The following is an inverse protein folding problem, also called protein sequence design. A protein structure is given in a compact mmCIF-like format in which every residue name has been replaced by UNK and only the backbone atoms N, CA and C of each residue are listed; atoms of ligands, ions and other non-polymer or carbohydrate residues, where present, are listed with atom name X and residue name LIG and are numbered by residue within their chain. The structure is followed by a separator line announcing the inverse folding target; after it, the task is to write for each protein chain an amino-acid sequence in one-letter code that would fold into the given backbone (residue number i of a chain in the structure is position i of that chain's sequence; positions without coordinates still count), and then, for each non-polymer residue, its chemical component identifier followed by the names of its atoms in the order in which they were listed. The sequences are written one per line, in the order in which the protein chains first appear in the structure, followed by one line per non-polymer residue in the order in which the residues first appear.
data_IF_003848300806
#
_entry.id   IF_003848300806
#
_cell.length_a   1.000
_cell.length_b   1.000
_cell.length_c   1.000
_cell.angle_alpha   90.00
_cell.angle_beta   90.00
_cell.angle_gamma   90.00
#
_symmetry.space_group_name_H-M   'P 1'
#
loop_
_entity.id
_entity.type
_entity.pdbx_description
1 polymer ?
#
# COMPACT_ATOMS: atom_id res chain seq x y z
N UNK A 1 -10.59 25.44 39.11
CA UNK A 1 -10.66 24.91 40.14
C UNK A 1 -11.38 23.52 40.14
N UNK A 2 -10.49 22.34 39.82
CA UNK A 2 -11.16 20.63 39.71
C UNK A 2 -10.12 20.54 39.15
N UNK A 3 -9.47 19.45 39.65
CA UNK A 3 -8.67 18.87 40.02
C UNK A 3 -9.05 17.39 39.73
N UNK A 4 -8.81 16.47 38.26
CA UNK A 4 -8.88 14.83 37.85
C UNK A 4 -7.83 14.27 37.63
N UNK A 5 -7.29 13.78 38.40
CA UNK A 5 -5.95 12.78 38.67
C UNK A 5 -6.06 12.42 37.13
N UNK A 6 -4.33 12.22 36.78
CA UNK A 6 -4.06 11.21 35.76
C UNK A 6 -3.51 9.66 36.23
N UNK A 7 -4.35 9.23 35.28
CA UNK A 7 -3.74 7.55 35.27
C UNK A 7 -3.26 7.28 34.72
N UNK A 8 -2.17 7.41 33.79
CA UNK A 8 -1.32 6.76 32.72
C UNK A 8 -0.97 5.05 33.18
N UNK A 9 -1.73 4.08 31.82
CA UNK A 9 -1.88 3.03 32.12
C UNK A 9 -0.93 2.45 31.25
N UNK A 10 0.07 1.86 31.50
CA UNK A 10 1.07 1.68 30.31
C UNK A 10 0.95 0.21 30.41
N UNK A 11 0.09 -0.15 29.24
CA UNK A 11 0.44 -1.34 29.06
C UNK A 11 2.03 -2.22 29.54
N UNK A 12 1.98 -3.48 29.69
CA UNK A 12 3.36 -4.02 30.50
C UNK A 12 4.11 -4.75 29.15
N UNK A 13 5.29 -4.13 28.96
CA UNK A 13 6.52 -5.17 27.75
C UNK A 13 6.21 -6.61 28.45
N UNK A 14 5.99 -7.18 27.35
CA UNK A 14 5.83 -9.11 27.16
C UNK A 14 7.50 -9.22 27.85
N UNK A 15 8.52 -9.99 28.75
CA UNK A 15 9.26 -10.87 29.24
C UNK A 15 9.81 -11.44 28.26
N UNK A 16 11.16 -11.45 27.87
CA UNK A 16 12.30 -11.78 27.34
C UNK A 16 12.11 -13.21 28.29
N UNK A 17 12.05 -14.28 27.70
CA UNK A 17 12.47 -15.72 27.98
C UNK A 17 12.23 -16.77 27.13
N UNK A 18 13.35 -16.74 26.61
CA UNK A 18 14.42 -18.03 25.93
C UNK A 18 13.68 -19.09 25.53
N UNK A 19 14.26 -19.91 24.93
CA UNK A 19 14.27 -20.69 24.16
C UNK A 19 13.34 -21.31 23.39
N UNK A 20 12.78 -20.97 22.25
CA UNK A 20 12.46 -22.26 21.13
C UNK A 20 13.36 -22.11 19.60
N UNK A 21 13.71 -23.34 19.35
CA UNK A 21 15.04 -23.55 18.29
C UNK A 21 14.55 -22.62 17.39
N UNK A 22 15.91 -22.11 16.77
CA UNK A 22 15.59 -20.98 15.12
C UNK A 22 15.70 -22.29 14.37
N UNK A 23 14.82 -21.81 13.09
CA UNK A 23 15.16 -23.09 12.01
C UNK A 23 16.23 -22.67 11.47
N UNK A 24 17.01 -23.71 11.06
CA UNK A 24 18.72 -24.15 10.93
C UNK A 24 18.71 -23.39 9.58
N UNK A 25 19.50 -22.32 9.65
CA UNK A 25 20.06 -21.37 8.27
C UNK A 25 20.71 -22.68 7.95
N UNK A 26 19.99 -22.58 5.98
CA UNK A 26 20.47 -23.82 5.38
C UNK A 26 21.81 -23.95 4.69
N UNK A 27 22.57 -23.88 6.06
CA UNK A 27 24.64 -24.19 5.58
C UNK A 27 24.70 -25.39 5.84
N UNK A 28 23.73 -26.31 6.17
CA UNK A 28 23.83 -27.88 6.49
C UNK A 28 24.16 -28.66 5.31
N UNK A 29 23.75 -28.66 4.33
CA UNK A 29 23.40 -29.42 3.29
C UNK A 29 24.75 -29.95 2.59
N UNK A 30 25.57 -29.11 2.59
CA UNK A 30 27.13 -29.47 2.10
C UNK A 30 27.61 -30.04 2.80
N UNK A 31 27.54 -30.66 4.18
CA UNK A 31 28.32 -31.55 4.39
C UNK A 31 28.11 -33.29 4.71
N UNK A 32 26.58 -33.01 4.23
CA UNK A 32 25.79 -34.14 4.56
C UNK A 32 26.56 -35.54 2.83
N UNK A 33 27.11 -34.98 1.96
CA UNK A 33 27.97 -35.42 0.59
C UNK A 33 29.78 -35.87 0.75
N UNK A 34 30.20 -35.64 2.07
CA UNK A 34 31.09 -36.25 2.34
C UNK A 34 31.73 -36.92 4.02
N UNK A 35 30.25 -37.48 3.98
CA UNK A 35 30.36 -38.80 4.62
C UNK A 35 31.28 -39.96 3.91
N UNK A 36 32.14 -39.90 4.42
CA UNK A 36 33.37 -41.42 3.82
C UNK A 36 32.48 -42.17 3.05
N UNK A 37 32.94 -42.54 1.99
CA UNK A 37 33.19 -43.71 1.20
C UNK A 37 34.14 -44.56 2.37
N UNK A 38 33.03 -45.48 3.46
CA UNK A 38 33.35 -46.16 4.21
C UNK A 38 34.70 -47.10 3.42
N UNK A 39 35.55 -47.47 3.53
CA UNK A 39 36.60 -48.69 2.39
C UNK A 39 35.65 -50.10 2.55
N UNK A 40 34.84 -50.31 3.87
CA UNK A 40 33.86 -51.59 3.08
C UNK A 40 32.82 -51.23 1.79
N UNK A 41 32.42 -49.86 0.94
CA UNK A 41 31.74 -50.06 0.36
C UNK A 41 32.32 -50.39 -1.11
N UNK A 42 33.86 -50.38 -0.87
CA UNK A 42 34.67 -50.20 -2.11
C UNK A 42 34.80 -51.75 -1.94
N UNK A 43 34.85 -52.28 -0.63
CA UNK A 43 35.48 -53.50 -0.79
C UNK A 43 33.88 -54.62 -0.69
N UNK A 44 32.96 -54.31 -0.63
CA UNK A 44 31.21 -54.95 -1.59
C UNK A 44 31.23 -54.84 -2.41
N UNK A 45 31.70 -53.53 -3.24
CA UNK A 45 31.83 -53.76 -4.59
C UNK A 45 32.41 -54.31 -5.57
N UNK A 46 33.93 -54.68 -5.13
CA UNK A 46 34.93 -55.60 -5.41
C UNK A 46 34.24 -56.66 -5.18
N UNK A 47 33.75 -57.09 -3.99
CA UNK A 47 33.09 -58.31 -3.88
C UNK A 47 31.89 -59.41 -4.40
N UNK A 48 30.80 -58.06 -5.36
CA UNK A 48 29.77 -58.22 -5.91
C UNK A 48 30.29 -58.27 -8.05
N UNK A 49 31.39 -57.91 -8.48
CA UNK A 49 32.12 -58.11 -9.30
C UNK A 49 32.18 -59.15 -10.14
N UNK A 50 32.87 -60.22 -8.74
CA UNK A 50 32.56 -61.29 -9.06
C UNK A 50 31.71 -62.44 -8.74
N UNK A 51 30.35 -62.82 -9.56
CA UNK A 51 29.69 -63.30 -8.88
C UNK A 51 29.30 -64.56 -8.31
N UNK A 52 30.38 -65.07 -7.55
CA UNK A 52 31.09 -66.06 -6.29
C UNK A 52 32.01 -65.42 -5.97
N UNK A 53 31.47 -65.62 -4.52
CA UNK A 53 32.66 -64.94 -3.62
C UNK A 53 34.22 -65.15 -3.60
N UNK A 54 35.06 -64.46 -2.81
CA UNK A 54 36.18 -64.47 -2.52
C UNK A 54 36.94 -65.73 -2.87
N UNK A 55 35.84 -66.40 -2.43
CA UNK A 55 36.15 -68.02 -3.10
C UNK A 55 36.60 -68.94 -4.18
N UNK A 56 36.73 -67.81 -5.32
CA UNK A 56 36.50 -68.16 -6.43
C UNK A 56 37.95 -67.96 -7.28
N UNK A 57 39.07 -66.67 -6.44
CA UNK A 57 40.32 -65.87 -7.51
C UNK A 57 41.42 -66.80 -6.96
N UNK A 58 41.56 -67.59 -8.23
CA UNK A 58 43.34 -68.75 -7.90
C UNK A 58 43.62 -67.58 -7.91
N UNK A 59 44.95 -67.89 -7.53
CA UNK A 59 46.00 -66.83 -7.74
C UNK A 59 46.68 -67.05 -9.51
N UNK A 60 47.03 -65.81 -9.94
CA UNK A 60 47.43 -65.70 -11.18
C UNK A 60 48.60 -66.56 -11.01
N UNK A 61 48.27 -68.03 -12.31
CA UNK A 61 49.04 -68.87 -12.57
C UNK A 61 50.26 -68.19 -13.59
N UNK A 62 49.66 -67.10 -14.17
CA UNK A 62 51.06 -66.24 -15.33
C UNK A 62 50.90 -64.76 -15.75
N UNK A 63 51.44 -64.47 -16.20
CA UNK A 63 51.84 -63.01 -15.70
C UNK A 63 50.44 -62.46 -16.81
N UNK A 64 49.88 -63.57 -17.67
CA UNK A 64 48.48 -62.57 -18.41
C UNK A 64 47.54 -62.78 -17.57
N UNK A 65 47.28 -63.74 -16.63
CA UNK A 65 46.07 -63.83 -15.93
C UNK A 65 46.26 -62.86 -15.01
N UNK A 66 47.47 -62.25 -14.41
CA UNK A 66 47.41 -60.96 -13.53
C UNK A 66 47.08 -59.80 -14.24
N UNK A 67 47.67 -59.57 -15.44
CA UNK A 67 46.68 -58.75 -16.25
C UNK A 67 45.86 -58.50 -16.61
N UNK A 68 45.11 -59.41 -16.96
CA UNK A 68 43.49 -59.69 -16.74
C UNK A 68 42.66 -59.47 -15.58
N UNK A 69 43.14 -60.08 -14.15
CA UNK A 69 42.50 -59.44 -13.14
C UNK A 69 42.93 -58.28 -12.88
N UNK A 70 44.17 -57.38 -13.09
CA UNK A 70 44.41 -56.35 -12.93
C UNK A 70 43.69 -55.09 -14.19
N UNK A 71 42.86 -55.64 -15.18
CA UNK A 71 42.39 -54.99 -16.08
C UNK A 71 40.44 -55.16 -15.19
N UNK A 72 40.35 -56.31 -14.81
CA UNK A 72 39.10 -56.17 -14.60
C UNK A 72 38.67 -55.84 -13.35
N UNK A 73 40.06 -55.55 -12.13
CA UNK A 73 39.81 -54.71 -11.17
C UNK A 73 40.19 -53.50 -11.71
N UNK A 74 40.74 -52.66 -12.52
CA UNK A 74 40.71 -51.32 -12.73
C UNK A 74 39.40 -50.82 -13.41
N UNK A 75 38.97 -51.64 -14.28
CA UNK A 75 37.27 -51.48 -14.81
C UNK A 75 36.69 -51.72 -13.62
N UNK A 76 36.27 -52.23 -12.86
CA UNK A 76 35.55 -52.19 -11.58
C UNK A 76 35.60 -51.30 -10.47
N UNK A 77 36.64 -50.55 -10.82
CA UNK A 77 37.64 -49.12 -9.66
C UNK A 77 36.53 -48.10 -10.62
N UNK A 78 36.60 -48.02 -12.15
CA UNK A 78 36.17 -47.35 -12.91
C UNK A 78 34.88 -46.95 -12.67
N UNK A 79 33.86 -47.89 -13.06
CA UNK A 79 32.64 -48.03 -12.51
C UNK A 79 32.21 -48.03 -10.99
N UNK A 80 32.66 -48.00 -10.10
CA UNK A 80 31.94 -47.44 -8.87
C UNK A 80 32.49 -46.42 -8.89
N UNK A 81 33.37 -45.54 -9.43
CA UNK A 81 33.77 -44.37 -9.44
C UNK A 81 33.22 -43.51 -10.33
N UNK A 82 32.37 -43.93 -11.65
CA UNK A 82 30.82 -43.36 -12.73
C UNK A 82 30.22 -43.38 -11.34
N UNK A 83 29.59 -44.42 -10.73
CA UNK A 83 28.40 -44.49 -10.14
C UNK A 83 28.35 -43.35 -9.06
N UNK A 84 29.53 -43.60 -8.28
CA UNK A 84 29.47 -42.26 -7.41
C UNK A 84 29.33 -40.73 -7.58
N UNK A 85 30.04 -41.18 -9.13
CA UNK A 85 29.96 -39.25 -9.43
C UNK A 85 28.45 -39.35 -10.14
N UNK A 86 27.67 -40.10 -10.78
CA UNK A 86 26.30 -40.05 -11.21
C UNK A 86 25.33 -40.10 -9.90
N UNK A 87 25.86 -40.89 -8.81
CA UNK A 87 24.72 -40.07 -7.62
C UNK A 87 24.53 -38.94 -7.31
N UNK A 88 25.94 -38.47 -6.98
CA UNK A 88 26.99 -36.66 -6.83
C UNK A 88 26.27 -35.92 -7.36
N UNK A 89 25.95 -35.91 -8.40
CA UNK A 89 25.65 -35.29 -9.71
C UNK A 89 24.24 -35.01 -9.99
N UNK A 90 23.45 -36.13 -9.82
CA UNK A 90 21.95 -36.39 -9.68
C UNK A 90 21.37 -35.66 -8.01
N UNK A 91 22.38 -35.76 -7.12
CA UNK A 91 21.96 -34.83 -5.91
C UNK A 91 21.87 -33.33 -6.00
N UNK A 92 22.79 -33.00 -6.91
CA UNK A 92 23.31 -31.62 -7.12
C UNK A 92 22.95 -31.06 -7.92
N UNK A 93 22.02 -31.72 -9.30
CA UNK A 93 21.06 -31.28 -10.01
C UNK A 93 19.85 -31.31 -9.55
N UNK A 94 19.37 -32.33 -8.01
CA UNK A 94 17.78 -32.19 -7.66
C UNK A 94 18.06 -30.58 -6.58
N UNK A 95 19.07 -30.48 -5.94
CA UNK A 95 19.46 -29.29 -5.24
C UNK A 95 19.27 -27.81 -5.84
N UNK A 96 20.04 -28.22 -7.23
CA UNK A 96 19.71 -27.23 -7.97
C UNK A 96 17.81 -26.99 -8.21
N UNK A 97 17.51 -27.77 -8.76
CA UNK A 97 16.44 -28.11 -9.17
C UNK A 97 15.00 -27.49 -8.22
N UNK A 98 15.51 -27.68 -7.27
CA UNK A 98 14.49 -27.44 -5.66
C UNK A 98 15.14 -25.52 -5.05
N UNK A 99 16.02 -25.54 -5.20
CA UNK A 99 16.02 -24.10 -5.34
C UNK A 99 15.98 -23.06 -6.30
N UNK A 100 15.51 -23.44 -7.52
CA UNK A 100 14.98 -22.68 -8.86
C UNK A 100 13.44 -22.78 -8.48
N UNK A 101 12.93 -24.22 -8.25
CA UNK A 101 11.63 -24.01 -8.03
C UNK A 101 10.80 -22.83 -6.48
N UNK A 102 12.05 -23.18 -5.44
CA UNK A 102 11.60 -22.03 -4.54
C UNK A 102 11.76 -20.82 -5.19
N UNK A 103 13.19 -19.88 -5.71
CA UNK A 103 12.95 -18.84 -6.16
C UNK A 103 11.85 -18.32 -6.71
N UNK A 104 11.66 -19.17 -8.01
CA UNK A 104 10.92 -19.04 -8.82
C UNK A 104 9.08 -18.47 -8.28
N UNK A 105 8.72 -19.34 -7.08
CA UNK A 105 7.77 -19.37 -6.35
C UNK A 105 7.59 -18.27 -5.75
N UNK A 106 8.74 -17.79 -5.29
CA UNK A 106 8.71 -16.71 -4.18
C UNK A 106 8.81 -15.26 -5.25
N UNK A 107 9.40 -15.22 -6.19
CA UNK A 107 9.03 -14.28 -7.34
C UNK A 107 7.79 -14.27 -8.15
N UNK A 108 6.93 -15.54 -8.48
CA UNK A 108 5.46 -15.23 -8.84
C UNK A 108 4.96 -14.38 -7.58
N UNK A 109 5.05 -14.73 -6.35
CA UNK A 109 4.38 -14.65 -4.91
C UNK A 109 4.44 -13.16 -4.77
N UNK A 110 5.61 -12.56 -4.88
CA UNK A 110 5.90 -11.39 -5.07
C UNK A 110 5.79 -10.34 -5.73
N UNK A 111 5.62 -10.77 -6.92
CA UNK A 111 4.91 -9.88 -7.86
C UNK A 111 3.58 -10.33 -8.31
N UNK A 112 3.10 -10.73 -7.81
CA UNK A 112 1.12 -11.03 -7.64
C UNK A 112 0.94 -10.41 -6.32
N UNK A 113 1.83 -10.36 -5.46
CA UNK A 113 1.41 -9.13 -4.08
C UNK A 113 1.60 -7.68 -4.83
N UNK A 114 2.73 -7.47 -5.24
CA UNK A 114 3.16 -6.09 -5.78
C UNK A 114 1.91 -5.55 -7.14
N UNK A 115 1.66 -6.16 -8.08
CA UNK A 115 1.35 -5.81 -9.39
C UNK A 115 -0.16 -6.32 -9.15
N UNK A 116 -0.54 -7.57 -8.78
CA UNK A 116 -1.84 -8.13 -8.73
C UNK A 116 -1.94 -9.07 -9.75
N UNK A 117 -3.28 -10.01 -9.84
CA UNK A 117 -2.96 -11.08 -10.93
C UNK A 117 -3.90 -10.70 -12.01
N UNK A 118 -3.80 -9.27 -12.33
CA UNK A 118 -4.52 -8.82 -13.53
C UNK A 118 -6.31 -8.08 -12.97
N UNK A 119 -6.35 -8.58 -11.85
CA UNK A 119 -7.72 -7.93 -11.78
C UNK A 119 -7.18 -6.55 -10.99
N UNK A 120 -8.21 -5.51 -11.73
CA UNK A 120 -8.14 -4.14 -11.59
C UNK A 120 -8.16 -4.31 -9.90
N UNK A 121 -6.97 -3.05 -9.05
CA UNK A 121 -7.25 -2.84 -7.94
C UNK A 121 -6.69 -4.13 -6.39
N UNK A 122 -5.93 -5.23 -7.14
CA UNK A 122 -5.82 -6.15 -5.84
C UNK A 122 -3.91 -6.35 -6.10
N UNK A 123 -3.66 -5.50 -6.22
CA UNK A 123 -1.77 -5.20 -5.99
C UNK A 123 -1.79 -3.83 -5.21
N UNK A 124 -0.61 -4.10 -4.21
CA UNK A 124 0.10 -3.12 -3.43
C UNK A 124 0.30 -2.09 -3.99
N UNK A 125 0.53 -1.69 -5.27
CA UNK A 125 0.81 -0.40 -6.04
C UNK A 125 -0.85 0.49 -6.49
N UNK A 126 -1.82 -0.42 -6.70
CA UNK A 126 -2.87 -0.03 -7.00
C UNK A 126 -3.67 0.30 -5.75
N UNK A 127 -3.26 -0.08 -4.73
CA UNK A 127 -3.80 0.10 -3.48
C UNK A 127 -3.54 1.82 -3.23
N UNK A 128 -1.98 1.27 -2.95
CA UNK A 128 -1.82 2.83 -2.46
C UNK A 128 -2.01 4.52 -3.47
N UNK A 129 -1.95 3.94 -5.13
CA UNK A 129 -2.81 4.49 -5.52
C UNK A 129 -4.27 5.07 -5.86
N UNK A 130 -4.80 4.41 -5.23
CA UNK A 130 -6.46 4.86 -4.53
C UNK A 130 -6.02 5.18 -3.44
N UNK A 131 -5.46 4.81 -1.80
CA UNK A 131 -5.46 5.45 -1.18
C UNK A 131 -5.04 7.05 -1.16
N UNK A 132 -4.08 7.34 -2.42
CA UNK A 132 -3.67 8.44 -2.37
C UNK A 132 -4.65 9.58 -3.08
N UNK A 133 -5.27 9.51 -3.73
CA UNK A 133 -6.41 9.83 -4.47
C UNK A 133 -7.35 10.24 -3.30
N UNK A 134 -7.84 8.83 -3.01
CA UNK A 134 -9.19 9.14 -1.54
C UNK A 134 -8.24 10.64 -0.65
N UNK A 135 -7.21 10.34 -0.42
CA UNK A 135 -6.35 11.90 0.58
C UNK A 135 -6.34 12.81 0.13
N UNK A 136 -6.18 13.09 -1.47
CA UNK A 136 -6.41 14.28 -2.10
C UNK A 136 -7.59 14.64 -2.05
N UNK A 137 -8.76 13.90 -2.87
CA UNK A 137 -10.38 14.22 -2.72
C UNK A 137 -10.48 14.63 -0.88
N UNK A 138 -10.10 14.39 -0.03
CA UNK A 138 -10.48 14.53 1.40
C UNK A 138 -9.39 15.81 1.62
N UNK A 139 -8.52 16.01 1.47
CA UNK A 139 -7.48 17.57 1.42
C UNK A 139 -8.32 18.75 0.53
N UNK A 140 -8.82 17.83 -0.69
CA UNK A 140 -9.64 19.36 -0.96
C UNK A 140 -11.17 19.11 -0.44
N UNK A 141 -11.45 18.63 0.17
CA UNK A 141 -12.73 19.12 0.84
C UNK A 141 -12.00 19.71 2.42
N UNK A 142 -11.45 19.24 3.02
CA UNK A 142 -11.09 19.90 4.30
C UNK A 142 -10.57 21.42 3.97
N UNK A 143 -9.87 21.87 2.76
CA UNK A 143 -10.11 22.93 2.27
C UNK A 143 -10.97 23.68 2.04
N UNK A 144 -12.38 23.02 1.19
CA UNK A 144 -13.35 23.66 1.50
C UNK A 144 -14.24 24.42 2.52
N UNK A 145 -13.83 23.24 3.61
CA UNK A 145 -14.73 23.12 4.70
C UNK A 145 -14.10 24.80 5.18
N UNK A 146 -12.49 25.02 5.31
CA UNK A 146 -11.99 25.92 6.12
C UNK A 146 -12.64 27.38 5.46
N UNK A 147 -12.35 27.23 4.48
CA UNK A 147 -13.47 28.64 3.80
C UNK A 147 -15.10 28.89 3.79
N UNK A 148 -15.57 27.50 4.23
CA UNK A 148 -16.73 27.76 4.46
C UNK A 148 -17.49 28.48 6.63
N UNK A 149 -16.16 27.63 6.64
CA UNK A 149 -16.23 27.94 8.08
C UNK A 149 -15.89 29.70 8.35
N UNK A 150 -15.03 30.47 7.55
CA UNK A 150 -14.14 31.63 7.28
C UNK A 150 -15.51 31.99 7.26
N UNK A 151 -16.21 31.93 5.95
CA UNK A 151 -17.51 32.80 5.53
C UNK A 151 -18.58 32.87 6.71
N UNK A 152 -18.68 31.67 7.24
CA UNK A 152 -20.08 31.50 8.89
C UNK A 152 -19.80 32.27 9.64
N UNK A 153 -18.15 32.25 9.53
CA UNK A 153 -17.86 33.37 11.37
C UNK A 153 -17.79 34.95 10.89
N UNK A 154 -17.71 35.05 9.54
CA UNK A 154 -18.09 36.36 8.80
C UNK A 154 -19.65 36.95 8.85
N UNK A 155 -20.41 35.87 8.68
CA UNK A 155 -22.15 35.99 9.03
C UNK A 155 -22.40 36.35 9.74
N UNK A 156 -21.41 35.48 11.06
CA UNK A 156 -22.09 35.81 12.79
C UNK A 156 -21.63 37.18 12.95
N UNK A 157 -20.35 37.44 12.80
CA UNK A 157 -19.83 38.57 13.44
C UNK A 157 -21.01 39.38 12.37
N UNK A 158 -21.56 39.60 11.16
CA UNK A 158 -22.10 40.76 10.82
C UNK A 158 -23.60 40.78 11.33
N UNK A 159 -23.96 40.03 11.60
CA UNK A 159 -25.71 39.45 12.32
C UNK A 159 -25.05 40.33 13.65
N UNK A 160 -24.12 40.10 14.43
CA UNK A 160 -24.29 40.82 15.66
C UNK A 160 -24.07 42.08 15.61
N UNK A 161 -23.37 42.68 14.46
CA UNK A 161 -22.93 43.97 14.31
C UNK A 161 -24.72 44.59 13.93
N UNK A 162 -25.38 43.77 12.79
CA UNK A 162 -26.67 44.41 12.68
C UNK A 162 -27.77 44.18 14.13
N UNK A 163 -27.97 43.33 14.77
CA UNK A 163 -28.81 42.52 16.12
C UNK A 163 -28.04 44.19 16.47
N UNK A 164 -27.04 44.95 17.17
CA UNK A 164 -26.18 45.91 18.23
C UNK A 164 -26.98 46.98 17.57
N UNK A 165 -26.93 47.32 16.02
CA UNK A 165 -27.19 48.39 15.41
C UNK A 165 -28.92 48.92 15.72
N UNK A 166 -29.99 47.54 15.53
CA UNK A 166 -31.10 47.72 15.65
C UNK A 166 -31.59 47.93 16.90
N UNK A 167 -31.15 47.25 17.83
CA UNK A 167 -31.01 47.57 18.98
C UNK A 167 -30.60 49.42 19.19
N UNK A 168 -29.45 49.66 19.40
CA UNK A 168 -29.28 51.40 19.09
C UNK A 168 -30.07 52.39 18.51
N UNK A 169 -30.54 52.05 17.22
CA UNK A 169 -31.57 52.30 16.71
C UNK A 169 -33.19 52.64 17.14
N UNK A 170 -33.37 51.46 17.55
CA UNK A 170 -34.55 51.12 18.43
C UNK A 170 -34.89 52.21 19.96
N UNK A 171 -34.05 52.16 20.79
CA UNK A 171 -33.65 52.93 21.96
C UNK A 171 -33.71 54.12 21.92
N UNK A 172 -33.05 54.55 20.47
CA UNK A 172 -32.78 56.30 20.28
C UNK A 172 -34.18 56.77 19.62
N UNK A 173 -35.07 55.78 19.35
CA UNK A 173 -36.42 55.90 18.73
C UNK A 173 -37.43 56.42 19.66
N UNK A 174 -36.93 55.48 20.84
CA UNK A 174 -37.91 55.71 21.71
C UNK A 174 -38.11 56.63 22.76
N UNK A 175 -36.34 56.91 22.91
CA UNK A 175 -35.83 57.98 23.83
C UNK A 175 -36.76 59.32 22.71
N UNK A 176 -36.79 59.61 21.61
CA UNK A 176 -37.36 60.65 21.40
C UNK A 176 -39.27 60.81 21.15
N UNK A 177 -39.39 60.04 20.88
CA UNK A 177 -40.54 59.35 21.33
C UNK A 177 -41.16 59.57 22.57
N UNK A 178 -40.13 59.30 23.74
CA UNK A 178 -40.91 59.64 25.05
C UNK A 178 -40.54 61.07 25.32
N UNK A 179 -39.59 61.61 25.08
CA UNK A 179 -39.43 63.09 24.85
C UNK A 179 -40.77 64.05 24.13
N UNK A 180 -40.68 63.13 23.44
CA UNK A 180 -42.13 64.04 22.70
C UNK A 180 -43.66 63.82 22.90
N UNK A 181 -43.60 62.57 24.27
CA UNK A 181 -44.79 62.37 24.73
C UNK A 181 -44.87 63.10 25.93
N UNK A 182 -43.52 63.78 26.59
CA UNK A 182 -43.53 64.18 27.79
C UNK A 182 -43.91 65.60 27.64
N UNK A 183 -43.90 65.97 26.10
CA UNK A 183 -43.67 67.53 25.80
C UNK A 183 -45.17 67.89 25.95
N UNK A 184 -45.88 66.83 25.32
CA UNK A 184 -47.57 66.81 25.16
C UNK A 184 -48.72 66.79 26.44
N UNK A 185 -47.86 65.21 27.84
CA UNK A 185 -48.16 65.65 29.21
C UNK A 185 -48.07 67.30 29.76
N UNK A 186 -46.41 67.62 29.40
CA UNK A 186 -46.73 69.18 30.12
C UNK A 186 -47.69 70.19 29.38
N UNK A 187 -47.86 70.19 28.28
CA UNK A 187 -49.22 70.83 27.52
C UNK A 187 -50.43 70.41 27.90
N UNK A 188 -50.74 69.16 28.14
CA UNK A 188 -51.94 69.03 28.92
C UNK A 188 -52.05 69.67 30.68
N UNK A 189 -50.94 69.22 31.39
CA UNK A 189 -51.15 69.57 32.71
C UNK A 189 -51.27 71.27 32.48
N UNK A 190 -50.73 72.03 31.50
CA UNK A 190 -50.90 73.39 31.51
C UNK A 190 -52.44 73.42 31.31
N UNK A 191 -52.85 73.06 30.57
CA UNK A 191 -54.09 73.50 29.74
C UNK A 191 -55.16 73.07 31.21
N UNK A 192 -55.12 71.84 31.87
CA UNK A 192 -55.81 71.57 33.29
C UNK A 192 -55.56 72.81 33.92
N UNK A 193 -54.20 73.64 34.29
CA UNK A 193 -54.37 74.96 34.90
C UNK A 193 -55.21 75.89 34.62
N UNK A 194 -54.74 76.12 33.52
CA UNK A 194 -55.74 76.98 32.57
C UNK A 194 -57.13 77.10 32.65
N UNK A 195 -57.62 75.68 32.72
CA UNK A 195 -59.29 75.49 33.07
C UNK A 195 -59.15 76.12 34.33
N UNK A 196 -58.78 75.54 35.54
CA UNK A 196 -59.04 76.08 36.81
C UNK A 196 -58.61 77.82 36.83
N UNK A 197 -57.76 78.54 36.46
CA UNK A 197 -58.14 79.87 36.48
C UNK A 197 -59.43 80.91 35.65
N UNK A 198 -59.67 80.11 34.51
CA UNK A 198 -60.92 80.54 33.98
C UNK A 198 -62.30 80.37 34.35
N UNK A 199 -61.97 79.14 35.30
CA UNK A 199 -63.44 78.84 36.23
C UNK A 199 -63.40 79.58 37.16
N UNK A 200 -62.17 80.08 38.46
CA UNK A 200 -61.97 81.32 39.26
C UNK A 200 -62.22 82.43 38.55
N UNK A 201 -62.34 82.68 37.26
CA UNK A 201 -62.50 84.06 36.93
C UNK A 201 -64.17 84.42 36.28
N UNK A 202 -64.87 83.33 36.80
CA UNK A 202 -66.23 83.00 35.99
C UNK A 202 -66.56 83.17 34.64
N UNK A 203 -65.63 82.95 33.36
CA UNK A 203 -65.21 82.48 31.85
C UNK A 203 -66.10 81.43 31.45
N UNK A 204 -67.56 80.88 31.54
CA UNK A 204 -67.60 79.75 30.89
C UNK A 204 -67.26 78.99 29.61
N UNK A 205 -67.09 80.31 28.85
CA UNK A 205 -66.55 79.93 27.11
C UNK A 205 -65.62 79.96 26.97
N UNK A 206 -64.56 80.29 27.65
CA UNK A 206 -62.75 79.51 28.04
C UNK A 206 -62.69 78.26 28.65
N UNK A 207 -63.98 78.43 29.70
CA UNK A 207 -63.47 76.51 30.04
C UNK A 207 -64.27 75.66 29.05
N UNK A 208 -65.02 75.92 28.16
CA UNK A 208 -65.98 74.94 27.18
C UNK A 208 -64.68 74.96 25.66
N UNK A 209 -63.98 76.08 25.75
CA UNK A 209 -62.53 75.99 25.17
C UNK A 209 -61.80 75.28 25.73
N UNK A 210 -61.24 75.54 26.11
CA UNK A 210 -60.15 74.92 27.07
C UNK A 210 -60.48 73.22 27.22
N UNK A 211 -61.67 72.82 27.55
CA UNK A 211 -61.62 71.69 27.39
C UNK A 211 -61.60 70.56 26.07
N UNK A 212 -62.17 71.03 24.89
CA UNK A 212 -62.10 71.04 23.69
C UNK A 212 -60.63 70.36 23.26
N UNK A 213 -59.57 71.60 24.03
CA UNK A 213 -58.51 71.99 23.70
C UNK A 213 -58.11 70.09 24.37
N UNK A 214 -58.11 70.54 25.56
CA UNK A 214 -57.65 69.26 26.08
C UNK A 214 -57.76 68.16 25.87
N UNK A 215 -59.22 67.96 25.19
CA UNK A 215 -59.50 66.42 24.49
C UNK A 215 -58.69 65.92 23.45
N UNK A 216 -58.40 67.00 22.62
CA UNK A 216 -57.42 67.00 21.51
C UNK A 216 -56.25 66.53 21.67
N UNK A 217 -55.66 67.62 22.53
CA UNK A 217 -54.15 66.81 23.26
C UNK A 217 -54.45 65.55 23.78
N UNK A 218 -55.24 65.28 24.67
CA UNK A 218 -55.81 63.98 25.40
C UNK A 218 -55.19 63.06 24.50
N UNK A 219 -56.01 62.59 23.30
CA UNK A 219 -56.11 61.93 22.07
C UNK A 219 -54.86 62.13 21.50
N UNK A 220 -54.10 62.82 21.59
CA UNK A 220 -52.22 63.19 21.03
C UNK A 220 -51.11 62.47 21.78
N UNK A 221 -51.47 62.56 23.41
CA UNK A 221 -51.08 61.51 24.14
C UNK A 221 -51.13 60.13 23.91
N UNK A 222 -52.54 59.48 24.05
CA UNK A 222 -52.82 58.43 23.27
C UNK A 222 -52.17 57.43 22.41
N UNK A 223 -52.49 58.85 21.19
CA UNK A 223 -51.73 58.67 19.97
C UNK A 223 -49.80 58.25 20.28
N UNK A 224 -49.14 59.35 20.71
CA UNK A 224 -48.12 58.72 21.42
C UNK A 224 -47.76 57.83 21.87
N UNK A 225 -48.54 57.23 23.26
CA UNK A 225 -48.19 55.91 23.99
C UNK A 225 -48.80 54.86 22.81
N UNK A 226 -49.34 55.24 22.12
CA UNK A 226 -49.53 53.57 21.17
C UNK A 226 -48.42 53.91 20.15
N UNK A 227 -48.18 54.80 19.74
CA UNK A 227 -46.62 54.62 18.72
C UNK A 227 -45.45 54.61 19.06
N UNK A 228 -45.46 54.36 20.93
CA UNK A 228 -43.91 53.62 21.49
C UNK A 228 -43.93 52.22 21.80
N UNK A 229 -45.20 52.00 21.92
CA UNK A 229 -45.37 50.44 22.16
C UNK A 229 -45.87 49.36 20.97
N UNK A 230 -45.99 50.46 19.91
CA UNK A 230 -45.61 49.54 18.02
C UNK A 230 -44.22 49.77 17.78
N UNK A 231 -43.43 50.61 18.22
CA UNK A 231 -42.24 50.74 18.07
C UNK A 231 -41.57 49.91 18.65
N UNK A 232 -41.48 49.49 19.67
CA UNK A 232 -41.06 48.51 20.65
C UNK A 232 -41.02 47.27 20.56
N UNK A 233 -42.73 47.17 19.92
CA UNK A 233 -42.91 45.57 19.64
C UNK A 233 -42.11 45.40 18.20
N UNK A 234 -42.36 46.09 17.27
CA UNK A 234 -41.99 46.28 15.81
C UNK A 234 -39.89 45.78 16.21
N UNK A 235 -39.41 46.53 16.76
CA UNK A 235 -38.16 46.27 16.96
C UNK A 235 -38.07 45.54 17.84
N UNK A 236 -38.46 44.54 18.96
CA UNK A 236 -38.24 43.19 19.27
C UNK A 236 -38.58 42.12 18.46
N UNK A 237 -39.66 42.16 17.89
CA UNK A 237 -40.19 41.64 16.71
C UNK A 237 -38.66 41.25 15.62
N UNK A 238 -37.98 42.47 15.12
CA UNK A 238 -36.84 42.44 13.64
C UNK A 238 -35.84 41.76 14.35
N UNK A 239 -35.55 41.87 15.99
CA UNK A 239 -34.36 41.68 16.79
C UNK A 239 -34.41 40.11 16.91
N UNK A 240 -35.32 39.88 17.49
CA UNK A 240 -36.30 38.15 17.48
C UNK A 240 -35.44 37.03 15.63
N UNK A 241 -35.66 37.98 14.86
CA UNK A 241 -35.79 37.37 13.71
C UNK A 241 -34.39 37.54 12.78
N UNK A 242 -33.35 38.43 13.69
CA UNK A 242 -32.07 38.38 13.39
C UNK A 242 -31.61 37.38 14.09
N UNK A 243 -32.27 37.18 15.56
CA UNK A 243 -31.04 36.28 16.53
C UNK A 243 -31.30 34.98 16.11
N UNK A 244 -32.64 35.16 15.96
CA UNK A 244 -32.75 33.29 15.02
C UNK A 244 -31.80 32.85 14.09
N UNK A 245 -32.10 33.83 12.93
CA UNK A 245 -31.25 33.97 12.03
C UNK A 245 -29.78 33.39 12.27
N UNK A 246 -28.83 34.46 13.58
CA UNK A 246 -27.25 34.12 13.95
C UNK A 246 -27.32 32.89 14.80
N UNK A 247 -28.27 31.98 15.28
CA UNK A 247 -28.37 30.90 16.10
C UNK A 247 -28.45 29.60 14.98
N UNK A 248 -29.21 29.96 13.89
CA UNK A 248 -28.98 29.05 12.49
C UNK A 248 -27.65 28.89 11.90
N UNK A 249 -26.79 30.11 11.62
CA UNK A 249 -26.08 30.14 11.13
C UNK A 249 -24.52 29.94 12.04
N UNK A 250 -24.50 29.86 13.56
CA UNK A 250 -23.81 29.34 14.34
C UNK A 250 -24.06 27.51 14.47
N UNK A 251 -24.75 27.29 14.59
CA UNK A 251 -25.51 25.82 14.32
C UNK A 251 -24.95 25.19 12.93
N UNK A 252 -25.03 25.92 12.24
CA UNK A 252 -24.39 25.40 10.50
C UNK A 252 -22.46 25.65 10.52
N UNK A 253 -21.95 26.25 11.70
CA UNK A 253 -20.76 26.67 11.65
C UNK A 253 -19.99 25.76 12.87
N UNK A 254 -20.76 25.41 13.21
CA UNK A 254 -20.43 24.21 14.56
C UNK A 254 -20.66 22.92 13.53
N UNK A 255 -21.24 22.38 12.67
CA UNK A 255 -21.63 21.20 11.52
C UNK A 255 -20.10 21.69 11.38
N UNK A 256 -20.08 22.22 10.16
CA UNK A 256 -18.56 22.44 9.70
C UNK A 256 -17.56 22.12 10.51
N UNK A 257 -17.17 22.54 11.61
CA UNK A 257 -16.27 22.33 11.96
C UNK A 257 -16.10 21.15 12.78
N UNK A 258 -17.18 20.68 12.73
CA UNK A 258 -17.57 19.07 13.31
C UNK A 258 -16.59 17.53 12.22
N UNK A 259 -17.09 18.43 11.30
CA UNK A 259 -17.52 18.06 9.49
C UNK A 259 -15.57 17.63 9.16
N UNK A 260 -14.95 18.91 9.49
CA UNK A 260 -13.79 19.38 9.42
C UNK A 260 -12.89 18.66 10.06
N UNK A 261 -12.73 18.15 10.97
CA UNK A 261 -11.90 17.65 12.04
C UNK A 261 -12.07 16.36 11.95
N UNK A 262 -13.49 15.37 11.37
CA UNK A 262 -13.57 13.93 10.61
C UNK A 262 -12.86 13.88 9.82
N UNK A 263 -12.86 15.23 8.85
CA UNK A 263 -12.14 14.80 7.56
C UNK A 263 -10.35 14.96 7.78
N UNK A 264 -10.31 15.72 8.69
CA UNK A 264 -8.96 15.56 9.09
C UNK A 264 -8.47 14.62 9.53
N UNK A 265 -9.11 13.84 10.62
CA UNK A 265 -8.66 12.02 11.32
C UNK A 265 -8.98 11.57 10.30
N UNK A 266 -9.41 11.34 8.82
CA UNK A 266 -9.75 10.46 7.99
C UNK A 266 -8.28 10.62 7.07
N UNK A 267 -7.64 11.93 7.06
CA UNK A 267 -6.73 12.02 6.16
C UNK A 267 -5.45 11.80 7.19
N UNK A 268 -5.39 11.97 8.27
CA UNK A 268 -4.25 11.30 8.90
C UNK A 268 -4.32 9.82 8.75
N UNK A 269 -5.58 8.93 9.18
CA UNK A 269 -5.60 7.56 8.83
C UNK A 269 -5.09 7.07 7.51
N UNK A 270 -5.21 7.84 6.38
CA UNK A 270 -5.06 7.61 5.32
C UNK A 270 -3.34 7.94 5.15
N UNK A 271 -3.01 8.86 5.37
CA UNK A 271 -0.96 8.66 5.50
C UNK A 271 -0.62 7.68 6.39
N UNK A 272 -1.60 6.95 7.45
CA UNK A 272 -0.60 5.98 8.27
C UNK A 272 -1.05 4.40 6.96
N UNK A 273 -1.78 4.52 6.24
CA UNK A 273 -2.33 3.62 5.25
C UNK A 273 -1.61 3.32 4.51
N UNK A 274 -1.04 4.45 3.47
CA UNK A 274 -0.38 5.13 2.63
C UNK A 274 1.37 4.36 3.21
N UNK A 275 1.76 4.90 4.26
CA UNK A 275 2.90 4.74 4.81
C UNK A 275 3.04 2.78 5.20
N UNK A 276 2.34 2.23 5.37
CA UNK A 276 2.09 0.98 5.63
C UNK A 276 2.16 -0.02 4.50
N UNK A 277 1.66 0.45 3.31
CA UNK A 277 1.64 0.40 1.74
C UNK A 277 3.10 0.21 0.97
N UNK A 278 3.57 1.19 1.51
CA UNK A 278 5.00 1.54 1.11
C UNK A 278 5.93 0.84 1.96
N UNK A 279 5.68 0.32 3.21
CA UNK A 279 6.30 -0.56 3.77
C UNK A 279 6.23 -2.00 3.40
N UNK A 280 5.05 -1.87 2.99
CA UNK A 280 5.33 -3.67 1.94
C UNK A 280 5.42 -3.86 0.89
N UNK A 281 5.45 -2.86 -0.53
CA UNK A 281 5.87 -2.82 -1.05
C UNK A 281 7.64 -2.55 -1.00
N UNK A 282 7.80 -2.28 -0.57
CA UNK A 282 9.64 -2.30 -0.16
C UNK A 282 9.90 -3.10 0.24
N UNK A 283 9.11 -4.24 0.86
CA UNK A 283 9.40 -5.91 1.26
C UNK A 283 9.00 -6.04 0.37
N UNK A 284 8.30 -6.72 -0.53
CA UNK A 284 8.25 -7.18 -2.06
C UNK A 284 9.15 -7.16 -2.96
N UNK A 285 9.29 -6.17 -3.03
CA UNK A 285 10.34 -5.46 -3.83
C UNK A 285 11.95 -6.13 -3.30
N UNK A 286 12.21 -6.12 -1.85
CA UNK A 286 13.30 -7.32 -1.38
C UNK A 286 12.99 -8.25 -1.91
N UNK A 287 12.06 -8.68 -1.88
CA UNK A 287 12.25 -10.54 -2.03
C UNK A 287 12.00 -11.02 -3.42
N UNK A 288 11.72 -9.81 -4.81
CA UNK A 288 11.76 -10.02 -6.00
C UNK A 288 13.44 -10.08 -6.09
N UNK A 289 14.24 -9.15 -5.53
CA UNK A 289 15.80 -8.90 -5.93
C UNK A 289 16.21 -10.26 -4.87
N UNK A 290 15.52 -11.04 -3.70
CA UNK A 290 16.79 -11.92 -3.02
C UNK A 290 16.08 -13.22 -4.24
N UNK A 291 14.57 -13.41 -4.48
CA UNK A 291 15.03 -14.37 -5.16
C UNK A 291 15.35 -14.50 -6.83
N UNK A 292 15.87 -13.15 -7.17
CA UNK A 292 16.48 -12.56 -8.62
C UNK A 292 17.82 -13.21 -8.16
N UNK A 293 18.53 -12.96 -7.49
CA UNK A 293 20.18 -13.26 -7.13
C UNK A 293 20.21 -14.97 -6.71
N UNK A 294 18.90 -15.75 -5.99
CA UNK A 294 19.03 -16.75 -6.36
C UNK A 294 18.82 -17.53 -7.10
N UNK A 295 17.88 -17.29 -8.09
CA UNK A 295 17.82 -17.68 -9.74
C UNK A 295 19.48 -18.11 -10.44
N UNK A 296 20.20 -16.34 -10.20
CA UNK A 296 21.78 -16.57 -10.76
C UNK A 296 22.20 -17.38 -10.31
N UNK A 297 22.60 -17.56 -9.08
CA UNK A 297 23.23 -18.50 -8.15
C UNK A 297 23.04 -19.73 -8.94
N UNK A 298 21.46 -20.17 -8.55
CA UNK A 298 21.23 -21.83 -9.20
C UNK A 298 21.49 -21.71 -10.93
N UNK A 299 21.77 -20.66 -11.80
CA UNK A 299 22.08 -21.04 -12.98
C UNK A 299 23.58 -21.00 -12.94
N UNK A 300 24.59 -20.70 -12.15
CA UNK A 300 25.86 -20.26 -12.31
C UNK A 300 26.11 -21.70 -11.65
N UNK A 301 25.47 -22.32 -10.74
CA UNK A 301 26.08 -23.66 -10.73
C UNK A 301 25.40 -24.91 -11.16
N UNK A 302 24.40 -24.73 -12.01
CA UNK A 302 24.23 -25.43 -12.96
C UNK A 302 25.27 -25.50 -14.36
N UNK A 303 25.63 -24.35 -14.48
CA UNK A 303 26.66 -24.19 -15.26
C UNK A 303 27.86 -24.78 -15.54
N UNK A 304 28.12 -24.57 -14.19
CA UNK A 304 29.24 -24.95 -13.73
C UNK A 304 29.63 -27.10 -13.65
N UNK A 305 28.12 -27.34 -13.30
CA UNK A 305 27.56 -28.64 -12.87
C UNK A 305 27.89 -29.43 -14.74
N UNK A 306 27.91 -28.29 -15.41
CA UNK A 306 27.67 -28.92 -17.17
C UNK A 306 29.59 -28.55 -17.71
N UNK A 307 30.30 -27.79 -17.00
CA UNK A 307 31.23 -27.43 -17.61
C UNK A 307 32.26 -28.87 -17.09
N UNK A 308 31.79 -29.27 -16.05
CA UNK A 308 32.55 -30.30 -15.08
C UNK A 308 32.25 -31.69 -16.19
N UNK A 309 31.44 -31.50 -17.24
CA UNK A 309 30.99 -32.50 -17.89
C UNK A 309 31.24 -32.93 -19.19
N UNK A 310 32.19 -32.13 -19.85
CA UNK A 310 32.76 -32.94 -21.32
C UNK A 310 33.14 -34.14 -21.71
N UNK A 311 32.47 -35.03 -21.24
CA UNK A 311 32.27 -36.27 -21.83
C UNK A 311 30.92 -37.00 -20.81
N UNK A 312 30.13 -37.74 -21.56
CA UNK A 312 29.65 -37.31 -23.00
C UNK A 312 28.48 -38.28 -23.16
N UNK A 313 27.25 -37.71 -23.80
CA UNK A 313 26.09 -38.28 -24.67
C UNK A 313 25.13 -39.42 -23.86
N UNK A 314 25.32 -39.88 -22.72
CA UNK A 314 23.78 -40.90 -22.07
C UNK A 314 22.95 -39.92 -21.49
N UNK A 315 23.22 -38.66 -20.83
CA UNK A 315 23.08 -37.89 -20.06
C UNK A 315 21.96 -36.79 -20.64
N UNK A 316 22.07 -36.83 -21.54
CA UNK A 316 21.23 -35.98 -22.96
C UNK A 316 19.89 -35.99 -23.15
N UNK A 317 19.78 -37.02 -23.23
CA UNK A 317 17.91 -37.67 -24.25
C UNK A 317 17.16 -37.41 -22.90
N UNK A 318 17.33 -37.65 -21.26
CA UNK A 318 16.59 -37.50 -20.37
C UNK A 318 16.72 -36.05 -19.80
N UNK A 319 17.15 -35.11 -20.34
CA UNK A 319 17.58 -33.73 -19.19
C UNK A 319 16.87 -32.56 -20.31
N UNK A 320 17.02 -32.99 -21.89
CA UNK A 320 16.48 -31.53 -22.40
C UNK A 320 15.05 -31.20 -22.70
N UNK A 321 13.95 -32.23 -22.46
CA UNK A 321 12.80 -31.91 -22.57
C UNK A 321 12.23 -31.02 -21.70
N UNK A 322 12.44 -31.90 -20.03
CA UNK A 322 11.91 -30.89 -18.57
C UNK A 322 12.70 -29.77 -18.33
N UNK A 323 13.52 -29.36 -19.26
CA UNK A 323 14.61 -28.54 -18.63
C UNK A 323 14.48 -27.23 -19.56
N UNK A 324 13.97 -27.55 -21.06
CA UNK A 324 13.43 -26.44 -22.11
C UNK A 324 12.24 -26.47 -21.39
N UNK A 325 11.28 -27.30 -20.81
CA UNK A 325 10.14 -26.74 -20.74
C UNK A 325 10.14 -25.65 -19.46
N UNK A 326 11.26 -26.21 -18.26
CA UNK A 326 10.86 -25.03 -17.15
C UNK A 326 11.80 -23.57 -17.44
N UNK A 327 12.88 -23.75 -18.48
CA UNK A 327 13.19 -22.42 -18.76
C UNK A 327 12.83 -21.56 -19.87
N UNK A 328 11.40 -21.99 -20.80
CA UNK A 328 10.73 -21.77 -21.23
C UNK A 328 9.50 -20.99 -20.53
N UNK A 329 9.06 -21.80 -19.75
CA UNK A 329 8.27 -21.08 -18.58
C UNK A 329 8.79 -19.81 -17.71
N UNK A 330 9.85 -20.05 -17.10
CA UNK A 330 10.20 -19.20 -16.19
C UNK A 330 10.81 -17.74 -17.26
N UNK A 331 11.35 -17.34 -18.33
CA UNK A 331 11.30 -16.97 -19.70
C UNK A 331 9.95 -16.64 -19.76
N UNK A 332 9.04 -17.09 -20.08
CA UNK A 332 7.86 -16.29 -20.03
C UNK A 332 7.27 -15.69 -18.83
N UNK A 333 7.33 -16.59 -17.82
CA UNK A 333 6.91 -15.60 -16.54
C UNK A 333 7.60 -14.18 -16.36
N UNK A 334 9.11 -14.11 -16.74
CA UNK A 334 9.74 -13.17 -16.79
C UNK A 334 9.49 -11.88 -18.03
N UNK A 335 9.13 -12.63 -19.60
CA UNK A 335 8.23 -11.72 -20.14
C UNK A 335 7.19 -11.01 -19.55
N UNK A 336 5.99 -11.92 -19.33
CA UNK A 336 4.98 -11.43 -19.22
C UNK A 336 4.87 -10.53 -17.89
N UNK A 337 6.00 -10.31 -16.76
CA UNK A 337 6.33 -9.65 -15.72
C UNK A 337 7.05 -8.26 -16.75
N UNK A 338 7.80 -8.94 -17.55
CA UNK A 338 8.76 -7.16 -18.31
C UNK A 338 7.36 -6.64 -19.29
N UNK A 339 6.43 -7.14 -20.14
CA UNK A 339 5.18 -6.69 -20.49
C UNK A 339 4.17 -5.95 -19.73
N UNK A 340 4.19 -6.50 -18.72
CA UNK A 340 3.29 -6.16 -17.57
C UNK A 340 3.62 -4.53 -16.75
N UNK A 341 5.28 -4.42 -16.76
CA UNK A 341 5.85 -3.44 -16.22
C UNK A 341 5.82 -2.29 -17.32
N UNK A 342 6.18 -2.77 -18.95
CA UNK A 342 5.95 -1.63 -19.83
C UNK A 342 4.65 -1.16 -19.97
N UNK A 343 3.60 -1.79 -19.95
CA UNK A 343 2.38 -1.75 -20.61
C UNK A 343 1.69 -0.44 -18.78
N UNK A 344 2.51 -0.81 -18.09
CA UNK A 344 2.34 0.08 -16.56
C UNK A 344 2.87 1.64 -16.71
N UNK A 345 4.22 1.17 -17.28
CA UNK A 345 4.80 2.44 -17.67
C UNK A 345 4.67 3.82 -18.39
N UNK A 346 4.31 3.09 -19.84
CA UNK A 346 2.88 3.61 -20.65
C UNK A 346 2.03 4.09 -19.87
N UNK A 347 1.27 4.06 -19.23
CA UNK A 347 0.10 4.23 -18.44
C UNK A 347 0.32 5.35 -17.08
N UNK A 348 1.44 5.21 -16.98
CA UNK A 348 2.12 5.92 -15.86
C UNK A 348 3.14 7.39 -15.93
N UNK A 349 2.55 7.41 -17.15
CA UNK A 349 3.59 8.37 -18.09
C UNK A 349 3.12 10.22 -17.38
N UNK A 350 3.52 10.18 -16.03
CA UNK A 350 3.68 11.60 -15.20
C UNK A 350 4.68 11.72 -13.86
N UNK A 351 5.51 11.57 -13.53
CA UNK A 351 6.32 11.97 -12.22
C UNK A 351 7.76 11.86 -11.92
N UNK A 352 8.37 12.84 -11.80
CA UNK A 352 9.99 12.78 -12.13
C UNK A 352 10.50 12.15 -11.04
N UNK A 353 10.01 11.52 -9.88
CA UNK A 353 10.60 10.71 -8.96
C UNK A 353 10.66 9.38 -8.85
N UNK A 354 9.33 8.82 -10.41
CA UNK A 354 9.24 7.69 -10.89
C UNK A 354 10.48 7.48 -11.75
N UNK A 355 11.13 8.01 -12.35
CA UNK A 355 12.50 8.10 -13.23
C UNK A 355 13.22 7.78 -12.83
N UNK A 356 13.28 8.20 -11.32
CA UNK A 356 14.63 7.65 -10.50
C UNK A 356 14.84 5.86 -10.02
N UNK A 357 12.85 5.82 -9.82
CA UNK A 357 12.92 4.33 -9.75
C UNK A 357 13.03 3.35 -11.12
N UNK A 358 12.73 4.07 -12.14
CA UNK A 358 12.78 3.39 -13.69
C UNK A 358 14.41 3.73 -13.91
N UNK A 359 15.27 3.81 -13.64
CA UNK A 359 16.62 3.72 -13.55
C UNK A 359 17.13 2.51 -13.13
N UNK A 360 16.52 2.20 -11.74
CA UNK A 360 16.86 0.95 -11.56
C UNK A 360 16.13 -0.42 -11.74
N UNK A 361 14.88 -0.11 -12.35
CA UNK A 361 13.92 -0.98 -13.29
C UNK A 361 14.78 -1.54 -14.82
N UNK A 362 15.21 -0.07 -15.43
CA UNK A 362 15.75 -0.04 -16.79
C UNK A 362 17.58 -1.03 -16.32
N UNK A 363 18.02 -1.04 -15.29
CA UNK A 363 19.32 -1.75 -14.97
C UNK A 363 18.23 -3.30 -14.57
N UNK A 364 17.26 -3.10 -13.86
CA UNK A 364 16.83 -4.69 -13.55
C UNK A 364 16.21 -5.41 -15.51
N UNK A 365 15.52 -4.39 -16.13
CA UNK A 365 14.74 -5.27 -17.96
C UNK A 365 16.50 -5.32 -18.34
N UNK A 366 17.20 -4.73 -18.50
CA UNK A 366 18.49 -4.65 -19.30
C UNK A 366 19.30 -5.85 -19.06
N UNK A 367 19.19 -6.45 -17.46
CA UNK A 367 19.82 -7.74 -17.05
C UNK A 367 18.83 -8.79 -16.52
N UNK A 368 17.34 -8.56 -16.80
CA UNK A 368 16.53 -9.91 -17.14
C UNK A 368 16.70 -10.22 -18.70
N UNK A 369 16.45 -9.24 -19.97
CA UNK A 369 16.86 -9.08 -21.33
C UNK A 369 18.41 -10.26 -21.21
N UNK A 370 19.59 -9.54 -20.40
CA UNK A 370 20.66 -10.53 -21.02
C UNK A 370 20.35 -11.79 -20.69
N UNK A 371 19.66 -12.02 -19.29
CA UNK A 371 19.29 -13.69 -18.74
C UNK A 371 18.42 -14.16 -19.96
N UNK A 372 17.62 -13.77 -20.26
CA UNK A 372 16.97 -14.23 -21.07
C UNK A 372 17.46 -14.62 -22.62
N UNK A 373 18.21 -13.49 -23.28
CA UNK A 373 19.26 -13.94 -24.05
C UNK A 373 20.77 -14.58 -23.78
N UNK A 374 21.01 -14.99 -22.62
CA UNK A 374 21.75 -15.87 -22.43
C UNK A 374 20.99 -17.39 -22.22
N UNK A 375 20.11 -17.19 -21.84
CA UNK A 375 19.21 -18.47 -21.57
C UNK A 375 19.02 -19.35 -22.94
N UNK A 376 18.65 -18.52 -23.79
CA UNK A 376 18.27 -18.61 -25.27
C UNK A 376 19.63 -18.76 -26.08
N UNK A 377 20.29 -18.30 -25.80
CA UNK A 377 22.39 -19.06 -26.76
C UNK A 377 22.25 -19.96 -25.69
N UNK A 378 22.07 -20.09 -24.99
CA UNK A 378 22.69 -21.69 -24.15
C UNK A 378 21.77 -22.69 -24.31
N UNK A 379 19.98 -22.63 -24.57
CA UNK A 379 19.30 -22.99 -25.25
C UNK A 379 19.76 -23.58 -26.99
N UNK A 380 20.39 -22.49 -27.78
CA UNK A 380 20.44 -22.65 -28.93
C UNK A 380 22.13 -23.16 -29.20
N UNK A 381 22.57 -23.09 -28.43
CA UNK A 381 24.18 -24.07 -28.34
C UNK A 381 23.69 -25.35 -28.03
N UNK A 382 22.84 -25.49 -26.95
CA UNK A 382 22.12 -27.27 -26.84
C UNK A 382 21.79 -27.85 -27.89
N UNK A 383 20.89 -27.00 -28.39
CA UNK A 383 20.42 -27.32 -29.83
C UNK A 383 21.29 -27.37 -30.86
N UNK A 384 22.26 -26.60 -31.02
CA UNK A 384 22.99 -27.36 -32.41
C UNK A 384 24.33 -28.55 -32.17
N UNK A 385 24.50 -28.95 -30.37
CA UNK A 385 25.55 -29.97 -30.36
C UNK A 385 24.22 -31.21 -30.72
N UNK A 386 22.88 -30.97 -29.89
CA UNK A 386 22.42 -31.78 -30.72
C UNK A 386 22.19 -32.61 -32.59
N UNK A 387 21.83 -31.05 -33.04
CA UNK A 387 21.89 -31.86 -34.27
C UNK A 387 22.47 -32.04 -35.17
N UNK A 388 23.85 -31.55 -34.72
CA UNK A 388 25.08 -32.34 -34.94
C UNK A 388 25.58 -33.71 -34.94
N UNK A 389 24.83 -34.35 -34.31
CA UNK A 389 24.92 -36.01 -34.50
C UNK A 389 24.60 -36.94 -35.70
N UNK A 390 25.20 -36.86 -36.73
CA UNK A 390 24.95 -37.83 -38.01
C UNK A 390 24.11 -39.20 -37.55
N UNK A 391 22.78 -38.78 -38.20
CA UNK A 391 21.60 -39.82 -38.37
C UNK A 391 23.03 -40.64 -39.09
N UNK A 392 23.50 -41.95 -38.76
CA UNK A 392 24.00 -42.51 -40.42
C UNK A 392 23.84 -44.32 -39.43
N UNK A 393 23.31 -44.99 -40.00
CA UNK A 393 23.29 -46.53 -39.30
C UNK A 393 24.48 -46.91 -39.95
N UNK A 394 25.52 -47.45 -39.20
CA UNK A 394 26.84 -47.97 -39.69
C UNK A 394 27.27 -49.57 -38.60
N UNK A 395 25.74 -49.82 -38.49
CA UNK A 395 26.69 -51.06 -37.63
C UNK A 395 25.82 -52.34 -38.04
N UNK A 396 25.41 -52.25 -39.75
CA UNK A 396 25.12 -53.70 -40.34
C UNK A 396 26.42 -54.32 -41.46
N UNK A 397 27.71 -53.48 -41.19
CA UNK A 397 29.06 -53.66 -42.07
C UNK A 397 30.15 -54.24 -41.60
N UNK A 398 30.04 -54.65 -40.19
CA UNK A 398 31.17 -55.50 -39.29
C UNK A 398 31.13 -57.09 -39.22
N UNK A 399 29.68 -56.72 -39.40
CA UNK A 399 29.53 -58.85 -39.15
C UNK A 399 29.82 -59.72 -40.46
N UNK A 400 30.15 -59.47 -41.60
CA UNK A 400 30.31 -60.01 -43.07
C UNK A 400 31.86 -60.17 -42.88
N UNK A 401 32.89 -59.70 -42.19
CA UNK A 401 33.81 -60.15 -42.26
C UNK A 401 34.84 -61.11 -41.22
N UNK A 402 33.87 -62.12 -40.59
CA UNK A 402 34.47 -62.91 -39.79
C UNK A 402 33.97 -64.24 -39.64
N UNK A 403 33.61 -64.78 -41.02
CA UNK A 403 33.57 -65.82 -42.17
C UNK A 403 34.07 -65.77 -43.30
N UNK A 404 35.37 -65.74 -43.54
CA UNK A 404 36.31 -66.38 -44.33
C UNK A 404 37.05 -67.06 -43.82
#
# INVERSE_FOLDING_TARGET
MSAITGTSQAAPLPSLSETGPLPASGTAAVSAGLAAASPGALYRSVGTVFAGGASGLRAPQNAEDAAILLAQAAAAIDAVRREASDARIAGAAASVRASLGGASAQLATAGTELYGDGTAGSGLIAQRGAASAERESAAAREAALATQITELQGTVATLNGTIAAERTKADAAIETLSDARDAIAAKLALIDAQIVAAQAAGDPGKVAALRAERADVEATLEAADAEIETTRDTAAATIAALTDRRDAAQTTLDGARTERATVQARIAALDTAIAALDGRIAAAERDIAVGRTALVLAFAQMTALLQDRSGERALEAARSTELDWRLDEAGETLKDMGARLLERFEAEGRALDDLRAARASERILAAVLGLATGLAAVADVLRRETDLLPDEPVLAGRRQLALR
#
